data_IF_964621211993
#
_entry.id   IF_964621211993
#
_cell.length_a   1.000
_cell.length_b   1.000
_cell.length_c   1.000
_cell.angle_alpha   90.00
_cell.angle_beta   90.00
_cell.angle_gamma   90.00
#
_symmetry.space_group_name_H-M   'P 1'
#
loop_
_entity.id
_entity.type
_entity.pdbx_description
1 polymer ?
#
# COMPACT_ATOMS: atom_id res chain seq x y z
N UNK A 1 -24.92 -74.73 12.44
CA UNK A 1 -24.54 -73.42 11.68
C UNK A 1 -25.21 -71.91 12.03
N UNK A 2 -24.20 -71.29 13.11
CA UNK A 2 -24.01 -70.57 13.13
C UNK A 2 -24.00 -69.78 12.65
N UNK A 3 -25.04 -68.02 11.94
CA UNK A 3 -24.66 -67.49 11.70
C UNK A 3 -24.82 -66.18 12.52
N UNK A 4 -23.73 -65.59 12.85
CA UNK A 4 -23.78 -64.00 13.36
C UNK A 4 -23.92 -62.94 12.32
N UNK A 5 -25.11 -62.53 12.34
CA UNK A 5 -25.38 -61.20 11.83
C UNK A 5 -24.82 -59.75 12.30
N UNK A 6 -23.67 -59.70 12.18
CA UNK A 6 -23.02 -58.15 12.78
C UNK A 6 -24.17 -57.21 12.68
N UNK A 7 -24.66 -56.75 13.39
CA UNK A 7 -25.04 -55.36 13.41
C UNK A 7 -24.19 -54.45 12.95
N UNK A 8 -24.30 -53.54 12.07
CA UNK A 8 -23.51 -52.42 12.45
C UNK A 8 -24.31 -51.06 12.38
N UNK A 9 -25.02 -50.39 13.48
CA UNK A 9 -25.61 -49.37 13.50
C UNK A 9 -25.01 -47.97 12.24
N UNK A 10 -25.44 -47.56 11.18
CA UNK A 10 -25.42 -46.37 10.59
C UNK A 10 -25.90 -45.28 11.53
N UNK A 11 -25.35 -44.90 12.51
CA UNK A 11 -25.68 -43.78 13.47
C UNK A 11 -24.57 -42.52 13.28
N UNK A 12 -24.39 -41.76 12.40
CA UNK A 12 -23.49 -40.61 12.17
C UNK A 12 -22.82 -40.51 10.43
N UNK A 13 -23.94 -39.52 10.34
CA UNK A 13 -24.04 -38.57 8.84
C UNK A 13 -25.14 -38.15 8.37
N UNK A 14 -25.64 -37.30 8.88
CA UNK A 14 -26.78 -36.49 8.46
C UNK A 14 -27.02 -35.20 9.58
N UNK A 15 -26.32 -34.00 9.22
CA UNK A 15 -26.99 -32.55 10.07
C UNK A 15 -25.59 -31.96 10.89
N UNK A 16 -25.26 -31.52 10.57
CA UNK A 16 -24.13 -30.49 10.77
C UNK A 16 -23.39 -29.42 9.84
N UNK A 17 -23.90 -29.23 9.03
CA UNK A 17 -23.56 -28.58 7.57
C UNK A 17 -25.55 -27.55 7.23
N UNK A 18 -25.95 -27.10 8.49
CA UNK A 18 -27.00 -26.43 8.43
C UNK A 18 -25.99 -24.99 7.97
N UNK A 19 -26.59 -24.78 6.57
CA UNK A 19 -27.30 -22.98 5.84
C UNK A 19 -26.15 -22.14 6.23
N UNK A 20 -24.76 -21.99 6.11
CA UNK A 20 -23.55 -20.81 5.88
C UNK A 20 -23.88 -20.38 4.07
N UNK A 21 -24.64 -20.13 4.14
CA UNK A 21 -24.71 -19.14 2.34
C UNK A 21 -25.44 -18.65 2.52
N UNK A 22 -25.50 -17.23 3.16
CA UNK A 22 -25.47 -15.82 3.08
C UNK A 22 -24.02 -15.75 2.50
N UNK A 23 -23.55 -15.77 1.28
CA UNK A 23 -22.69 -15.36 1.03
C UNK A 23 -22.66 -13.56 1.11
N UNK A 24 -22.15 -12.95 2.08
CA UNK A 24 -21.74 -11.73 2.73
C UNK A 24 -21.18 -11.80 1.33
N UNK A 25 -21.52 -10.32 0.43
CA UNK A 25 -21.14 -10.29 -0.51
C UNK A 25 -20.40 -8.53 -0.34
N UNK A 26 -19.13 -8.84 -0.49
CA UNK A 26 -18.16 -7.98 -0.07
C UNK A 26 -17.76 -6.60 -0.83
N UNK A 27 -18.63 -7.27 -2.33
CA UNK A 27 -18.45 -6.65 -3.54
C UNK A 27 -18.39 -4.72 -3.29
N UNK A 28 -19.21 -4.20 -2.39
CA UNK A 28 -19.50 -2.82 -2.09
C UNK A 28 -18.39 -2.30 -1.82
N UNK A 29 -17.65 -3.35 -0.65
CA UNK A 29 -16.94 -2.68 0.22
C UNK A 29 -15.24 -3.03 -1.03
N UNK A 30 -15.29 -3.86 -2.05
CA UNK A 30 -14.09 -4.20 -2.67
C UNK A 30 -13.93 -2.91 -3.75
N UNK A 31 -15.10 -3.04 -4.30
CA UNK A 31 -15.40 -1.68 -5.52
C UNK A 31 -15.08 -0.38 -4.88
N UNK A 32 -15.21 -0.07 -3.70
CA UNK A 32 -15.13 1.36 -2.57
C UNK A 32 -13.99 1.39 -2.43
N UNK A 33 -13.00 0.24 -1.83
CA UNK A 33 -11.82 0.03 -1.72
C UNK A 33 -11.02 1.42 -2.29
N UNK A 34 -10.69 0.51 -3.91
CA UNK A 34 -10.24 0.61 -5.23
C UNK A 34 -10.25 2.07 -5.07
N UNK A 35 -11.36 2.55 -5.19
CA UNK A 35 -11.87 4.21 -5.27
C UNK A 35 -11.34 4.91 -4.30
N UNK A 36 -11.75 4.54 -3.08
CA UNK A 36 -11.23 5.72 -2.07
C UNK A 36 -9.76 5.72 -1.98
N UNK A 37 -9.17 4.42 -2.00
CA UNK A 37 -7.64 4.28 -2.33
C UNK A 37 -6.66 5.65 -3.34
N UNK A 38 -7.88 5.56 -4.80
CA UNK A 38 -7.16 6.04 -5.54
C UNK A 38 -7.19 7.30 -5.34
N UNK A 39 -8.68 7.74 -4.75
CA UNK A 39 -9.10 9.10 -4.50
C UNK A 39 -8.09 9.67 -3.26
N UNK A 40 -7.07 9.06 -2.00
CA UNK A 40 -6.77 9.65 -1.38
C UNK A 40 -4.99 9.86 -1.72
N UNK A 41 -4.83 9.21 -2.87
CA UNK A 41 -3.56 8.97 -3.92
C UNK A 41 -3.16 10.10 -4.69
N UNK A 42 -4.89 10.35 -5.30
CA UNK A 42 -4.67 11.82 -5.77
C UNK A 42 -4.62 12.84 -5.48
N UNK A 43 -5.02 12.97 -3.64
CA UNK A 43 -4.98 14.04 -2.34
C UNK A 43 -3.56 14.09 -2.43
N UNK A 44 -2.68 13.24 -2.15
CA UNK A 44 -1.52 13.02 -1.10
C UNK A 44 -0.35 13.56 -2.70
N UNK A 45 -0.71 12.91 -4.06
CA UNK A 45 0.55 13.27 -5.02
C UNK A 45 0.07 15.30 -5.31
N UNK A 46 -1.53 15.60 -5.72
CA UNK A 46 -1.34 17.04 -5.85
C UNK A 46 -1.08 17.59 -4.55
N UNK A 47 -0.96 17.31 -3.40
CA UNK A 47 -0.88 17.76 -1.81
C UNK A 47 0.80 18.27 -1.59
N UNK A 48 1.24 16.78 -2.16
CA UNK A 48 3.34 17.26 -2.45
C UNK A 48 3.36 17.65 -3.75
N UNK A 49 2.53 17.60 -4.83
CA UNK A 49 3.24 18.89 -5.92
C UNK A 49 3.33 19.75 -5.84
N UNK A 50 2.00 20.38 -5.21
CA UNK A 50 1.99 21.64 -4.55
C UNK A 50 3.22 22.69 -4.06
N UNK A 51 4.04 21.59 -3.18
CA UNK A 51 5.30 21.93 -2.46
C UNK A 51 6.16 21.59 -2.76
N UNK A 52 6.45 20.43 -4.25
CA UNK A 52 7.67 19.64 -4.58
C UNK A 52 8.96 20.35 -4.83
N UNK A 53 8.70 21.97 -5.44
CA UNK A 53 9.65 22.64 -6.11
C UNK A 53 10.57 23.29 -4.75
N UNK A 54 9.68 23.50 -3.68
CA UNK A 54 10.27 24.22 -3.03
C UNK A 54 10.84 23.79 -1.93
N UNK A 55 10.59 21.93 -1.65
CA UNK A 55 10.96 20.95 -0.80
C UNK A 55 12.13 20.66 -1.53
N UNK A 56 11.99 19.79 -2.86
CA UNK A 56 12.93 18.50 -3.64
C UNK A 56 13.70 19.33 -4.99
N UNK A 57 13.22 20.13 -5.76
CA UNK A 57 12.47 20.97 -6.50
C UNK A 57 15.00 21.66 -7.02
N UNK A 58 15.39 21.83 -7.81
CA UNK A 58 17.10 22.33 -8.12
C UNK A 58 17.21 23.19 -7.04
N UNK A 59 16.14 24.68 -6.66
CA UNK A 59 16.36 25.10 -5.55
C UNK A 59 15.82 25.19 -4.57
N UNK A 60 15.43 24.25 -4.00
CA UNK A 60 14.46 23.90 -3.39
C UNK A 60 15.33 23.43 -1.73
N UNK A 61 14.60 23.51 -0.27
CA UNK A 61 15.24 23.03 0.55
C UNK A 61 16.41 21.74 0.46
N UNK A 62 16.22 20.86 -0.10
CA UNK A 62 17.06 19.67 -0.34
C UNK A 62 16.67 19.06 -1.69
N UNK A 63 17.72 18.94 -2.79
CA UNK A 63 16.89 18.88 -3.93
C UNK A 63 17.59 17.59 -4.50
N UNK A 64 16.75 16.68 -4.90
CA UNK A 64 16.93 15.43 -5.19
C UNK A 64 17.98 14.90 -5.97
N UNK A 65 18.43 15.85 -6.62
CA UNK A 65 19.27 15.10 -7.79
C UNK A 65 20.83 15.16 -6.69
N UNK A 66 21.19 16.12 -6.00
CA UNK A 66 22.37 16.74 -5.07
C UNK A 66 22.70 15.17 -3.98
N UNK A 67 21.31 15.13 -3.59
CA UNK A 67 21.31 13.24 -3.28
C UNK A 67 20.97 12.13 -4.11
N UNK A 68 20.77 11.84 -5.19
CA UNK A 68 21.28 10.81 -6.03
C UNK A 68 22.65 11.12 -6.67
N UNK A 69 23.18 11.73 -6.65
CA UNK A 69 24.43 12.03 -7.11
C UNK A 69 25.50 11.94 -5.76
N UNK A 70 25.33 12.42 -4.66
CA UNK A 70 26.14 11.70 -3.38
C UNK A 70 25.82 10.41 -3.05
N UNK A 71 24.61 9.52 -3.58
CA UNK A 71 24.31 8.21 -3.34
C UNK A 71 24.97 7.54 -4.90
N UNK A 72 25.08 8.13 -6.06
CA UNK A 72 26.02 7.58 -6.55
C UNK A 72 27.33 7.90 -6.63
N UNK A 73 28.27 8.54 -6.38
CA UNK A 73 29.17 9.13 -5.74
C UNK A 73 29.74 7.42 -4.69
N UNK A 74 29.19 7.94 -3.43
CA UNK A 74 29.00 6.85 -2.46
C UNK A 74 29.19 5.36 -3.38
N UNK A 75 28.22 4.78 -3.80
CA UNK A 75 28.50 3.41 -4.38
C UNK A 75 29.16 2.92 -5.30
N UNK A 76 30.09 4.33 -6.01
CA UNK A 76 31.55 4.04 -7.00
C UNK A 76 32.79 4.23 -5.83
N UNK A 77 32.41 4.85 -5.14
CA UNK A 77 33.58 4.79 -3.73
C UNK A 77 33.72 2.96 -3.63
N UNK A 78 32.66 2.32 -2.85
CA UNK A 78 32.27 1.17 -2.41
C UNK A 78 32.89 0.38 -3.35
N UNK A 79 33.20 0.45 -4.89
CA UNK A 79 32.97 -0.46 -5.49
C UNK A 79 31.99 -1.41 -6.38
N UNK A 80 30.75 -0.89 -5.37
CA UNK A 80 29.16 -1.52 -5.38
C UNK A 80 28.74 -0.53 -6.34
N UNK A 81 28.33 -0.27 -7.66
CA UNK A 81 27.61 0.10 -8.30
C UNK A 81 26.36 -0.17 -8.57
N UNK A 82 25.76 -1.49 -7.83
CA UNK A 82 24.30 -2.04 -7.71
C UNK A 82 23.99 -0.88 -6.08
N UNK A 83 24.47 -1.10 -5.40
CA UNK A 83 24.31 -0.40 -3.97
C UNK A 83 23.04 0.87 -4.05
N UNK A 84 22.76 1.71 -5.00
CA UNK A 84 22.71 2.82 -5.18
C UNK A 84 21.11 2.24 -5.52
N UNK A 85 20.94 1.60 -5.86
CA UNK A 85 19.43 1.07 -6.09
C UNK A 85 18.75 0.86 -4.88
N UNK A 86 19.39 -0.10 -3.97
CA UNK A 86 18.64 -0.15 -2.46
C UNK A 86 19.13 0.80 -1.69
N UNK A 87 19.93 1.84 -2.17
CA UNK A 87 19.64 3.33 -0.53
C UNK A 87 18.58 4.02 -1.07
N UNK A 88 18.23 4.29 -2.40
CA UNK A 88 17.58 5.15 -3.22
C UNK A 88 16.60 4.16 -4.27
N UNK A 89 15.67 3.47 -3.94
CA UNK A 89 15.04 2.90 -4.94
C UNK A 89 13.77 3.87 -5.53
N UNK A 90 14.39 4.78 -6.81
CA UNK A 90 13.69 5.23 -7.81
C UNK A 90 13.49 5.48 -8.78
N UNK A 91 12.57 5.86 -9.37
CA UNK A 91 12.40 6.17 -11.22
C UNK A 91 13.20 6.95 -11.59
N UNK A 92 13.68 8.08 -10.62
CA UNK A 92 14.25 9.15 -11.08
C UNK A 92 15.81 9.42 -11.58
N UNK A 93 16.00 7.62 -11.47
CA UNK A 93 17.23 7.36 -12.10
C UNK A 93 17.78 7.10 -13.49
N UNK A 94 16.44 7.06 -14.07
CA UNK A 94 16.33 6.85 -15.42
C UNK A 94 15.82 7.90 -16.68
N UNK A 95 16.54 7.97 -17.24
CA UNK A 95 15.80 9.06 -18.27
C UNK A 95 14.82 8.29 -19.58
N UNK A 96 13.55 9.29 -19.54
CA UNK A 96 13.06 10.01 -19.63
C UNK A 96 12.40 10.44 -17.76
N UNK A 97 12.33 9.24 -17.05
CA UNK A 97 12.14 9.85 -15.61
C UNK A 97 12.43 10.59 -14.89
N UNK A 98 13.31 10.83 -14.86
CA UNK A 98 14.37 11.61 -14.20
C UNK A 98 13.69 13.30 -13.93
N UNK A 99 12.60 13.49 -14.05
CA UNK A 99 12.12 14.71 -13.97
C UNK A 99 10.47 14.20 -12.79
N UNK A 100 10.54 15.00 -11.60
CA UNK A 100 9.63 14.54 -10.63
C UNK A 100 8.44 15.05 -11.01
N UNK A 101 8.05 16.23 -11.60
CA UNK A 101 7.37 16.40 -12.46
C UNK A 101 6.18 15.48 -13.42
N UNK A 102 7.19 14.68 -13.76
CA UNK A 102 6.76 13.86 -15.22
C UNK A 102 6.10 12.53 -14.09
N UNK A 103 6.69 12.50 -12.95
CA UNK A 103 6.13 11.48 -12.09
C UNK A 103 5.21 11.52 -11.23
N UNK A 104 4.61 12.69 -10.76
CA UNK A 104 3.26 13.60 -10.14
C UNK A 104 2.61 13.28 -11.22
N UNK A 105 2.64 13.61 -12.72
CA UNK A 105 1.59 14.16 -13.19
C UNK A 105 1.31 12.01 -13.92
N UNK A 106 2.29 11.66 -14.10
CA UNK A 106 1.44 10.38 -14.32
C UNK A 106 1.22 9.54 -12.66
N UNK A 107 1.83 9.54 -12.01
CA UNK A 107 1.01 8.78 -10.41
C UNK A 107 -0.02 9.54 -10.18
N UNK A 108 -0.48 10.99 -10.47
CA UNK A 108 -1.86 11.75 -10.87
C UNK A 108 -2.89 11.24 -11.61
N UNK A 109 -2.56 10.52 -12.47
CA UNK A 109 -3.40 10.05 -13.43
C UNK A 109 -3.70 9.08 -13.37
N UNK A 110 -2.73 8.29 -12.60
CA UNK A 110 -3.04 6.80 -12.62
C UNK A 110 -3.79 6.51 -11.25
N UNK A 111 -3.52 7.61 -10.39
CA UNK A 111 -4.85 7.42 -9.41
C UNK A 111 -5.82 8.14 -9.33
N UNK A 112 -6.18 8.83 -10.26
CA UNK A 112 -7.29 9.36 -10.66
C UNK A 112 -8.46 8.02 -11.54
N UNK A 113 -7.39 7.48 -12.57
CA UNK A 113 -7.42 6.01 -13.46
C UNK A 113 -8.17 4.72 -11.97
N UNK A 114 -7.30 4.78 -10.80
CA UNK A 114 -7.54 4.31 -9.33
C UNK A 114 -9.25 4.50 -9.12
N UNK A 115 -9.50 5.98 -8.76
CA UNK A 115 -10.42 6.47 -8.40
C UNK A 115 -11.83 6.08 -9.04
N UNK A 116 -11.17 6.05 -10.36
CA UNK A 116 -12.82 6.11 -11.56
C UNK A 116 -12.57 4.85 -11.82
N UNK A 117 -11.74 3.42 -11.28
CA UNK A 117 -11.91 2.21 -11.40
C UNK A 117 -11.57 1.47 -12.61
N UNK A 118 -10.66 2.09 -13.48
CA UNK A 118 -10.03 1.54 -14.95
C UNK A 118 -9.05 1.62 -14.56
N UNK A 119 -8.39 0.08 -14.99
CA UNK A 119 -7.67 -0.91 -14.42
C UNK A 119 -7.12 -0.68 -13.52
N UNK A 120 -7.68 -1.23 -12.08
CA UNK A 120 -7.09 -0.75 -11.03
C UNK A 120 -6.09 -0.98 -10.74
N UNK A 121 -5.28 -2.52 -10.78
CA UNK A 121 -4.06 -3.53 -10.85
C UNK A 121 -3.37 -2.28 -11.05
N UNK A 122 -3.29 -2.12 -12.98
CA UNK A 122 -2.09 -1.77 -13.15
C UNK A 122 -2.33 0.27 -12.66
N UNK A 123 -3.24 0.80 -12.33
CA UNK A 123 -3.22 1.93 -11.88
C UNK A 123 -2.39 1.43 -10.76
N UNK A 124 -3.30 0.80 -9.82
CA UNK A 124 -2.40 0.74 -8.65
C UNK A 124 -0.62 0.41 -8.63
N UNK A 125 -0.18 -0.52 -9.42
CA UNK A 125 1.38 -0.43 -9.50
C UNK A 125 1.98 1.02 -10.09
N UNK A 126 1.25 1.71 -11.01
CA UNK A 126 1.56 2.73 -11.45
C UNK A 126 2.35 4.25 -10.36
N UNK A 127 0.59 4.15 -9.47
CA UNK A 127 0.47 5.06 -8.66
C UNK A 127 1.28 4.55 -7.21
N UNK A 128 1.96 3.50 -7.20
CA UNK A 128 3.15 2.70 -6.21
C UNK A 128 3.70 2.85 -6.52
N UNK A 129 4.65 2.72 -7.53
CA UNK A 129 6.12 3.31 -7.88
C UNK A 129 6.22 4.06 -8.16
N UNK A 130 5.38 5.27 -8.71
CA UNK A 130 5.37 6.91 -9.03
C UNK A 130 5.81 7.35 -7.11
N UNK A 131 4.59 6.72 -6.26
CA UNK A 131 4.73 7.78 -5.26
C UNK A 131 6.12 6.88 -4.15
N UNK A 132 6.20 5.24 -4.37
CA UNK A 132 7.19 5.42 -3.65
C UNK A 132 8.63 6.28 -3.95
N UNK A 133 8.64 5.95 -5.27
CA UNK A 133 10.34 6.56 -5.96
C UNK A 133 10.49 8.53 -5.45
N UNK A 134 8.68 8.80 -5.26
CA UNK A 134 9.20 10.22 -4.92
C UNK A 134 9.03 10.96 -3.20
N UNK A 135 8.65 9.48 -2.56
CA UNK A 135 8.91 9.45 -1.34
C UNK A 135 10.66 9.33 -0.75
N UNK A 136 11.33 8.29 -1.43
CA UNK A 136 12.51 7.70 -1.22
C UNK A 136 13.18 9.19 -1.48
N UNK A 137 12.82 10.20 -2.42
CA UNK A 137 14.00 11.20 -2.44
C UNK A 137 13.12 12.57 -1.48
N UNK A 138 11.66 12.33 -1.63
CA UNK A 138 11.55 13.44 -0.58
C UNK A 138 12.01 13.24 0.85
N UNK A 139 13.01 12.58 1.27
CA UNK A 139 13.30 12.45 2.46
C UNK A 139 13.76 13.81 3.05
N UNK A 140 13.97 14.66 4.03
CA UNK A 140 13.15 14.17 5.29
C UNK A 140 11.71 13.85 5.53
N UNK A 141 10.94 14.94 4.23
CA UNK A 141 9.66 15.60 4.24
C UNK A 141 8.35 14.38 4.29
N UNK A 142 8.82 13.42 4.02
CA UNK A 142 7.81 12.33 3.30
C UNK A 142 7.89 11.11 4.05
N UNK A 143 8.68 10.92 5.22
CA UNK A 143 9.14 9.98 6.03
C UNK A 143 7.64 9.43 7.05
N UNK A 144 7.04 10.33 7.13
CA UNK A 144 5.43 10.34 7.63
C UNK A 144 5.01 9.09 7.81
N UNK A 145 4.04 8.33 8.93
CA UNK A 145 3.66 7.17 9.49
C UNK A 145 2.45 7.19 7.72
N UNK A 146 1.86 8.44 7.97
CA UNK A 146 0.95 8.41 6.98
C UNK A 146 1.04 8.31 5.48
N UNK A 147 2.59 8.98 5.46
CA UNK A 147 3.02 8.50 3.61
C UNK A 147 3.43 6.94 3.50
N UNK A 148 4.10 6.56 4.64
CA UNK A 148 4.48 5.03 4.69
C UNK A 148 3.51 4.07 4.69
N UNK A 149 2.23 4.52 5.23
CA UNK A 149 1.17 3.82 5.52
C UNK A 149 0.10 3.95 4.57
N UNK A 150 0.03 5.28 3.04
CA UNK A 150 -0.10 4.71 2.17
C UNK A 150 0.31 4.23 1.13
N UNK A 151 1.69 4.11 1.21
CA UNK A 151 2.35 3.15 -0.07
C UNK A 151 2.56 2.06 0.92
N UNK A 152 2.71 1.55 1.50
CA UNK A 152 1.77 -0.11 1.99
C UNK A 152 0.58 -0.40 1.58
N UNK A 153 -0.20 0.35 1.79
CA UNK A 153 -1.55 0.30 1.58
C UNK A 153 -1.56 -0.04 -0.56
N UNK A 154 -0.85 0.72 -0.94
CA UNK A 154 -1.03 0.90 -2.45
C UNK A 154 -0.40 -0.73 -2.86
N UNK A 155 1.11 -1.06 -2.26
CA UNK A 155 1.49 -2.24 -2.49
C UNK A 155 0.94 -3.13 -1.84
N UNK A 156 0.32 -3.74 -0.86
CA UNK A 156 -0.74 -4.35 -0.69
C UNK A 156 -2.15 -4.48 -1.36
N UNK A 157 -2.58 -3.44 -1.79
CA UNK A 157 -3.47 -3.29 -2.23
C UNK A 157 -3.42 -4.41 -4.18
N UNK A 158 -2.47 -4.82 -4.39
CA UNK A 158 -1.71 -5.14 -5.56
C UNK A 158 -2.55 -7.08 -5.28
N UNK A 159 -2.63 -6.95 -4.05
CA UNK A 159 -3.11 -8.39 -3.73
C UNK A 159 -4.66 -8.86 -3.88
N UNK A 160 -5.42 -7.95 -3.59
CA UNK A 160 -6.60 -7.64 -3.21
C UNK A 160 -6.95 -7.16 -4.67
N UNK A 161 -6.70 -5.88 -4.99
CA UNK A 161 -7.34 -5.36 -6.34
C UNK A 161 -7.19 -6.35 -7.80
N UNK A 162 -8.73 -6.25 -8.49
CA UNK A 162 -9.24 -7.14 -9.70
C UNK A 162 -8.36 -6.60 -10.89
N UNK A 163 -7.33 -7.56 -11.46
CA UNK A 163 -7.25 -7.65 -12.84
C UNK A 163 -8.25 -7.53 -14.01
N UNK A 164 -8.71 -6.56 -14.28
CA UNK A 164 -9.53 -6.13 -15.20
C UNK A 164 -9.87 -4.99 -15.47
N UNK A 165 -10.57 -4.37 -16.73
CA UNK A 165 -10.27 -3.01 -17.41
C UNK A 165 -11.21 -1.82 -16.95
N UNK A 166 -12.36 -2.56 -16.25
CA UNK A 166 -13.42 -1.55 -15.17
C UNK A 166 -13.49 -2.36 -14.20
N UNK A 167 -13.59 -1.84 -13.08
CA UNK A 167 -14.10 -2.64 -12.04
C UNK A 167 -15.64 -2.01 -11.98
N UNK A 168 -16.35 -2.81 -12.47
CA UNK A 168 -18.22 -2.59 -11.77
C UNK A 168 -18.66 -2.99 -10.81
N UNK A 169 -19.80 -2.42 -10.16
CA UNK A 169 -20.22 -2.58 -8.86
C UNK A 169 -21.00 -4.13 -8.95
N UNK A 170 -21.84 -4.05 -10.53
CA UNK A 170 -23.00 -5.21 -10.94
C UNK A 170 -22.04 -6.29 -10.98
N UNK A 171 -20.91 -6.65 -11.89
CA UNK A 171 -20.39 -7.68 -12.09
C UNK A 171 -19.46 -7.82 -10.99
N UNK A 172 -19.78 -9.57 -9.89
CA UNK A 172 -19.06 -9.60 -8.87
C UNK A 172 -17.92 -10.48 -9.15
N UNK A 173 -16.79 -9.84 -8.31
CA UNK A 173 -15.31 -10.54 -8.89
C UNK A 173 -14.84 -11.39 -7.49
N UNK A 174 -14.49 -11.83 -7.88
CA UNK A 174 -13.39 -12.94 -7.01
C UNK A 174 -13.09 -11.93 -5.87
N UNK A 175 -13.43 -11.45 -4.54
CA UNK A 175 -12.02 -11.54 -3.81
C UNK A 175 -11.00 -12.21 -3.22
N UNK A 176 -9.76 -11.32 -3.07
CA UNK A 176 -8.32 -12.62 -2.66
C UNK A 176 -8.40 -12.50 -0.94
N UNK A 177 -8.99 -13.23 -0.78
CA UNK A 177 -8.77 -13.85 0.92
C UNK A 177 -7.82 -13.46 1.59
N UNK A 178 -6.09 -13.49 0.78
CA UNK A 178 -4.56 -13.40 0.77
C UNK A 178 -4.92 -11.84 1.48
N UNK A 179 -5.41 -10.85 -0.19
CA UNK A 179 -4.86 -9.78 -0.61
C UNK A 179 -6.04 -9.07 0.78
N UNK A 180 -7.04 -9.69 1.41
CA UNK A 180 -8.01 -8.85 2.82
C UNK A 180 -6.99 -9.36 4.07
N UNK A 181 -6.40 -10.34 4.25
CA UNK A 181 -5.54 -10.53 5.27
C UNK A 181 -4.38 -9.85 5.26
N UNK A 182 -3.84 -9.21 4.10
CA UNK A 182 -2.73 -8.32 4.11
C UNK A 182 -3.33 -7.21 4.47
N UNK A 183 -4.45 -6.55 4.00
CA UNK A 183 -5.03 -5.17 4.39
C UNK A 183 -5.08 -5.44 5.29
N UNK A 184 -5.68 -6.09 6.34
CA UNK A 184 -6.56 -6.17 8.10
C UNK A 184 -4.56 -6.67 8.63
N UNK A 185 -3.69 -7.27 8.13
CA UNK A 185 -2.50 -7.05 8.93
C UNK A 185 -1.91 -5.67 9.19
N UNK A 186 -2.08 -4.76 7.94
CA UNK A 186 -1.62 -3.71 7.99
C UNK A 186 -2.70 -2.48 8.82
N UNK A 187 -3.71 -2.58 8.92
CA UNK A 187 -4.77 -2.18 9.53
C UNK A 187 -4.34 -2.28 11.24
N UNK A 188 -3.98 -4.22 11.12
CA UNK A 188 -3.37 -4.36 12.40
C UNK A 188 -1.84 -3.79 13.18
N UNK A 189 -1.65 -3.51 12.30
CA UNK A 189 -0.08 -2.78 12.40
C UNK A 189 -0.41 -1.50 13.10
N UNK A 190 -1.06 -0.68 11.68
CA UNK A 190 -1.06 1.06 12.33
C UNK A 190 -1.94 0.93 14.00
N UNK A 191 -2.72 0.08 14.38
CA UNK A 191 -3.31 0.24 15.65
C UNK A 191 -2.35 -0.49 16.40
N UNK A 192 -1.70 -1.35 16.52
CA UNK A 192 -0.97 -1.58 17.40
C UNK A 192 0.55 -0.22 17.57
N UNK A 193 1.17 0.28 16.21
CA UNK A 193 1.65 1.51 16.80
C UNK A 193 1.53 2.16 17.43
N UNK A 194 -0.16 2.90 16.59
CA UNK A 194 -0.55 3.96 17.62
C UNK A 194 -1.01 3.65 18.97
N UNK A 195 -0.99 2.35 19.41
CA UNK A 195 -1.19 2.23 20.70
C UNK A 195 0.15 1.94 21.43
N UNK A 196 1.09 1.23 20.88
CA UNK A 196 2.26 1.64 21.69
C UNK A 196 3.32 2.75 22.00
N UNK A 197 2.94 4.00 20.84
CA UNK A 197 3.38 5.37 21.41
C UNK A 197 2.85 5.47 22.35
N UNK A 198 1.84 5.32 23.10
CA UNK A 198 1.06 5.66 23.98
C UNK A 198 1.38 5.14 25.26
N UNK A 199 2.24 4.02 25.25
CA UNK A 199 2.87 3.47 26.55
C UNK A 199 4.69 3.63 26.79
N UNK A 200 5.28 4.07 25.62
CA UNK A 200 6.67 3.96 25.42
C UNK A 200 7.29 5.43 25.20
N UNK A 201 6.18 6.41 25.19
CA UNK A 201 6.31 7.93 24.84
C UNK A 201 6.26 8.66 26.55
N UNK A 202 7.44 8.86 26.78
CA UNK A 202 7.16 9.78 28.19
C UNK A 202 7.95 10.89 27.62
N UNK A 203 7.12 12.04 28.72
CA UNK A 203 7.98 13.47 28.60
C UNK A 203 9.27 13.86 29.05
N UNK A 204 10.18 14.86 29.09
CA UNK A 204 11.54 14.67 29.68
C UNK A 204 11.25 14.40 31.31
N UNK A 205 9.99 15.22 31.95
CA UNK A 205 9.83 14.63 33.70
C UNK A 205 9.39 13.46 33.57
N UNK A 206 9.57 12.73 32.58
CA UNK A 206 9.37 10.63 33.28
C UNK A 206 8.38 10.84 33.23
N UNK A 207 6.87 11.71 33.07
CA UNK A 207 5.56 11.70 33.24
C UNK A 207 4.99 11.00 31.78
N UNK A 208 4.00 9.89 32.05
CA UNK A 208 3.40 9.79 30.53
C UNK A 208 2.08 10.50 30.43
N UNK A 209 1.94 11.28 29.72
CA UNK A 209 0.20 12.05 29.70
C UNK A 209 -0.89 11.50 28.98
N UNK A 210 -0.24 9.85 29.01
CA UNK A 210 -1.69 9.04 28.71
C UNK A 210 -1.99 7.92 29.49
N UNK A 211 -1.15 7.89 30.94
CA UNK A 211 -1.70 7.35 32.24
C UNK A 211 -2.57 8.08 33.33
N UNK A 212 -2.72 9.50 33.16
CA UNK A 212 -4.05 9.95 33.94
C UNK A 212 -5.39 9.87 33.08
#
# INVERSE_FOLDING_TARGET
MFNFGRHTPQVFGKSLAGHFQNKATYQFAHWLFGRALGLVSVIAFLSYWSQADALIGNDGLKPWKEDLQFIEELSKAEENPAKKWSLRPTLLWFQPLANHHLLFAIGSISAIFLTIGVLPFSSAIVSYTCYLSLMVVGEPFLSFQWDILLTETLLLSLFFLPITRFHHLLKPLRVSNFGRLLLVGLLAKLMLESGLVKFTYFAGDGSNTWRD
#
